data_IF_922590333487
#
_entry.id   IF_922590333487
#
_cell.length_a   1.000
_cell.length_b   1.000
_cell.length_c   1.000
_cell.angle_alpha   90.00
_cell.angle_beta   90.00
_cell.angle_gamma   90.00
#
_symmetry.space_group_name_H-M   'P 1'
#
loop_
_entity.id
_entity.type
_entity.pdbx_description
1 polymer ?
#
# COMPACT_ATOMS: atom_id res chain seq x y z
N UNK A 1 -11.47 11.90 -6.81
CA UNK A 1 -11.67 10.48 -6.50
C UNK A 1 -11.78 10.84 -5.15
N UNK A 2 -13.16 10.44 -4.19
CA UNK A 2 -13.53 10.47 -2.98
C UNK A 2 -13.02 9.31 -2.62
N UNK A 3 -11.64 9.62 -1.59
CA UNK A 3 -11.51 8.20 -0.93
C UNK A 3 -12.16 7.88 -0.07
N UNK A 4 -13.46 8.05 0.76
CA UNK A 4 -14.42 7.01 1.13
C UNK A 4 -15.24 6.32 -0.03
N UNK A 5 -14.97 6.46 -1.13
CA UNK A 5 -16.24 5.75 -2.05
C UNK A 5 -14.97 4.64 -2.44
N UNK A 6 -13.75 4.88 -2.43
CA UNK A 6 -12.88 3.47 -2.25
C UNK A 6 -12.58 2.50 -1.22
N UNK A 7 -12.89 3.19 -0.03
CA UNK A 7 -13.11 2.57 0.90
C UNK A 7 -14.45 1.58 1.09
N UNK A 8 -15.48 2.01 0.94
CA UNK A 8 -16.77 1.11 0.59
C UNK A 8 -16.89 0.52 -0.42
N UNK A 9 -15.74 0.82 -1.41
CA UNK A 9 -16.27 -0.56 -1.97
C UNK A 9 -15.17 -1.64 -2.03
N UNK A 10 -14.38 -1.29 -1.15
CA UNK A 10 -13.22 -2.15 -0.48
C UNK A 10 -13.82 -3.15 0.44
N UNK A 11 -14.71 -2.35 1.16
CA UNK A 11 -15.55 -3.32 2.32
C UNK A 11 -16.63 -3.70 1.58
N UNK A 12 -17.32 -3.24 0.80
CA UNK A 12 -18.51 -4.12 0.04
C UNK A 12 -17.78 -5.76 -0.16
N UNK A 13 -15.94 -5.38 -1.37
CA UNK A 13 -15.69 -6.80 -2.18
C UNK A 13 -14.99 -7.33 -0.96
N UNK A 14 -14.41 -7.22 0.49
CA UNK A 14 -14.05 -7.87 1.50
C UNK A 14 -15.45 -8.44 1.94
N UNK A 15 -16.03 -8.04 2.06
CA UNK A 15 -17.30 -8.76 3.10
C UNK A 15 -17.70 -9.91 2.02
N UNK A 16 -17.96 -9.41 0.62
CA UNK A 16 -18.17 -11.19 -0.33
C UNK A 16 -17.45 -11.96 -0.03
N UNK A 17 -16.20 -11.90 -0.13
CA UNK A 17 -14.88 -12.63 0.43
C UNK A 17 -14.34 -12.53 1.20
N UNK A 18 -14.15 -12.75 2.77
CA UNK A 18 -13.67 -12.43 3.82
C UNK A 18 -12.49 -13.53 4.31
N UNK A 19 -11.69 -13.42 3.31
CA UNK A 19 -10.14 -14.46 3.76
C UNK A 19 -9.10 -13.29 4.04
N UNK A 20 -8.49 -13.19 5.08
CA UNK A 20 -7.82 -12.74 5.95
C UNK A 20 -6.36 -13.26 5.89
N UNK A 21 -5.51 -13.04 5.88
CA UNK A 21 -3.64 -13.51 6.08
C UNK A 21 -4.30 -13.81 7.56
N UNK A 22 -3.42 -15.15 8.03
CA UNK A 22 -2.64 -15.44 9.07
C UNK A 22 -1.47 -16.43 8.68
N UNK A 23 -0.53 -16.35 9.45
CA UNK A 23 -0.12 -15.47 10.40
C UNK A 23 0.41 -14.18 9.94
N UNK A 24 0.19 -13.21 10.55
CA UNK A 24 1.06 -11.37 9.94
C UNK A 24 1.93 -11.38 10.70
N UNK A 25 2.28 -11.94 11.63
CA UNK A 25 3.85 -11.38 12.13
C UNK A 25 4.62 -13.11 11.21
N UNK A 26 5.25 -12.82 10.46
CA UNK A 26 5.93 -14.12 9.38
C UNK A 26 7.29 -13.24 8.69
N UNK A 27 8.53 -13.66 8.69
CA UNK A 27 9.06 -13.20 7.59
C UNK A 27 8.82 -13.27 6.55
N UNK A 28 7.94 -13.96 6.01
CA UNK A 28 7.05 -13.89 4.84
C UNK A 28 6.00 -13.07 4.73
N UNK A 29 5.33 -12.24 5.57
CA UNK A 29 4.76 -11.20 5.70
C UNK A 29 4.18 -10.15 4.61
N UNK A 30 5.52 -9.86 3.63
CA UNK A 30 4.87 -8.84 2.64
C UNK A 30 4.57 -9.77 1.20
N UNK A 31 5.50 -11.08 1.49
CA UNK A 31 5.55 -12.36 0.63
C UNK A 31 3.63 -12.91 0.42
N UNK A 32 2.81 -13.31 2.18
CA UNK A 32 1.99 -13.76 2.25
C UNK A 32 0.86 -12.17 2.02
N UNK A 33 1.13 -11.14 2.10
CA UNK A 33 -0.22 -10.11 1.69
C UNK A 33 0.01 -9.74 0.60
N UNK A 34 1.03 -9.79 -0.28
CA UNK A 34 1.33 -9.75 -1.71
C UNK A 34 0.65 -11.10 -2.45
N UNK A 35 0.42 -11.96 -1.45
CA UNK A 35 -0.04 -13.68 -2.34
C UNK A 35 -1.66 -12.96 -2.09
N UNK A 36 -2.18 -12.82 -1.01
CA UNK A 36 -3.11 -12.54 -1.08
C UNK A 36 -4.00 -11.08 -1.49
N UNK A 37 -3.07 -9.81 -1.57
CA UNK A 37 -3.96 -8.78 -2.56
C UNK A 37 -3.77 -9.37 -4.38
N UNK A 38 -2.89 -10.53 -4.65
CA UNK A 38 -2.85 -11.08 -5.93
C UNK A 38 -4.55 -12.30 -6.03
N UNK A 39 -4.86 -13.03 -5.06
CA UNK A 39 -6.46 -13.23 -4.53
C UNK A 39 -7.55 -12.38 -4.67
N UNK A 40 -7.04 -10.96 -4.75
CA UNK A 40 -8.47 -10.31 -4.58
C UNK A 40 -8.55 -9.31 -6.29
N UNK A 41 -7.46 -9.36 -7.24
CA UNK A 41 -7.30 -8.69 -8.33
C UNK A 41 -8.39 -9.82 -9.40
N UNK A 42 -9.48 -9.30 -9.83
CA UNK A 42 -9.82 -10.14 -10.79
C UNK A 42 -9.13 -11.15 -11.65
N UNK A 43 -9.44 -11.75 -12.22
CA UNK A 43 -9.02 -12.90 -13.52
C UNK A 43 -9.40 -11.90 -14.47
N UNK A 44 -8.50 -11.18 -14.97
CA UNK A 44 -9.30 -10.52 -16.42
C UNK A 44 -9.19 -11.68 -18.07
N UNK A 45 -8.46 -12.29 -18.00
CA UNK A 45 -8.20 -13.39 -19.14
C UNK A 45 -7.16 -14.54 -19.01
N UNK A 46 -7.82 -16.06 -19.75
CA UNK A 46 -6.80 -17.07 -19.53
C UNK A 46 -5.86 -17.37 -19.89
N UNK A 47 -4.84 -16.30 -20.89
CA UNK A 47 -4.36 -15.96 -22.14
C UNK A 47 -3.51 -15.86 -21.80
N UNK A 48 -2.97 -15.27 -20.65
CA UNK A 48 -1.30 -15.84 -20.95
C UNK A 48 -1.25 -16.18 -19.58
N UNK A 49 -0.76 -17.48 -19.33
CA UNK A 49 -0.04 -18.36 -18.31
C UNK A 49 1.01 -17.32 -17.74
N UNK A 50 0.59 -16.51 -16.25
CA UNK A 50 1.34 -15.87 -15.77
C UNK A 50 2.29 -16.98 -15.58
N UNK A 51 3.46 -16.58 -16.28
CA UNK A 51 4.98 -17.91 -15.77
C UNK A 51 5.33 -17.27 -14.98
N UNK A 52 5.10 -17.76 -13.69
CA UNK A 52 5.53 -17.96 -12.36
C UNK A 52 6.58 -18.56 -12.59
N UNK A 53 7.97 -17.91 -12.91
CA UNK A 53 9.44 -18.48 -13.14
C UNK A 53 10.04 -17.46 -12.56
N UNK A 54 9.63 -16.10 -11.62
CA UNK A 54 10.50 -15.96 -10.97
C UNK A 54 9.52 -14.82 -9.85
N UNK A 55 9.04 -15.22 -8.77
CA UNK A 55 7.83 -14.67 -7.94
C UNK A 55 8.68 -13.42 -7.17
N UNK A 56 8.93 -11.76 -7.89
CA UNK A 56 9.88 -10.85 -7.36
C UNK A 56 9.96 -11.09 -5.77
N UNK A 57 10.86 -10.90 -5.06
CA UNK A 57 11.05 -10.96 -3.65
C UNK A 57 10.18 -9.56 -3.17
N UNK A 58 9.23 -9.87 -2.57
CA UNK A 58 8.37 -9.33 -2.21
C UNK A 58 8.91 -8.73 -0.50
N UNK A 59 9.65 -9.22 -0.21
CA UNK A 59 10.16 -9.26 1.29
C UNK A 59 11.13 -8.09 1.00
N UNK A 60 11.85 -8.12 0.27
CA UNK A 60 13.37 -7.23 -0.03
C UNK A 60 12.42 -5.63 -0.24
N UNK A 61 11.28 -6.28 -1.46
CA UNK A 61 10.70 -4.50 -1.49
C UNK A 61 10.04 -3.87 -0.59
N UNK A 62 9.34 -5.16 0.16
CA UNK A 62 8.58 -4.68 1.53
C UNK A 62 9.75 -3.83 2.18
N UNK A 63 10.74 -4.28 2.67
CA UNK A 63 11.80 -3.94 3.35
C UNK A 63 12.41 -2.58 2.77
N UNK A 64 12.76 -2.68 1.58
CA UNK A 64 13.24 -1.16 1.05
C UNK A 64 12.11 0.23 1.07
N UNK A 65 11.23 -0.53 0.91
CA UNK A 65 9.74 0.67 1.15
C UNK A 65 9.28 1.52 2.56
N UNK A 66 9.61 0.12 3.48
CA UNK A 66 9.48 0.70 4.85
C UNK A 66 10.80 1.08 5.18
N UNK A 67 11.53 0.98 4.60
CA UNK A 67 13.58 0.96 5.44
C UNK A 67 13.47 2.77 5.18
N UNK A 68 13.10 3.20 3.91
CA UNK A 68 13.31 4.40 3.18
C UNK A 68 12.00 5.27 3.98
N UNK A 69 11.04 4.80 4.33
CA UNK A 69 9.80 5.62 4.61
C UNK A 69 10.04 6.04 6.42
N UNK A 70 10.68 4.92 7.08
CA UNK A 70 11.35 4.61 8.21
C UNK A 70 12.46 5.85 8.39
N UNK A 71 13.01 5.56 7.18
CA UNK A 71 14.57 6.58 7.56
C UNK A 71 13.84 8.17 7.58
N UNK A 72 12.90 8.41 5.95
CA UNK A 72 12.34 9.74 6.31
C UNK A 72 11.33 10.06 7.51
N UNK A 73 11.07 9.50 8.11
CA UNK A 73 10.24 10.08 9.25
C UNK A 73 10.93 10.15 10.75
N UNK A 74 12.60 9.20 10.76
CA UNK A 74 13.01 9.52 11.71
C UNK A 74 14.43 10.42 11.78
N UNK A 75 14.45 10.85 9.96
CA UNK A 75 15.12 12.04 9.76
C UNK A 75 14.65 13.36 10.17
N UNK A 76 12.86 13.57 9.50
CA UNK A 76 11.93 14.57 9.78
C UNK A 76 11.67 14.68 10.89
N UNK A 77 11.97 13.57 12.64
CA UNK A 77 11.11 13.54 13.97
C UNK A 77 12.59 14.52 14.53
N UNK A 78 13.89 13.84 13.93
CA UNK A 78 15.50 14.08 14.77
C UNK A 78 14.85 16.11 14.10
N UNK A 79 14.80 16.25 12.69
CA UNK A 79 14.96 17.67 12.37
C UNK A 79 14.03 18.24 13.27
N UNK A 80 12.52 18.15 12.80
CA UNK A 80 11.72 19.02 14.16
C UNK A 80 12.06 18.54 15.37
N UNK A 81 12.34 17.67 16.05
CA UNK A 81 12.73 17.95 17.43
C UNK A 81 13.81 19.18 18.22
N UNK A 82 15.05 19.14 17.23
CA UNK A 82 15.41 20.36 17.50
C UNK A 82 14.52 21.93 17.55
N UNK A 83 13.77 22.25 16.73
CA UNK A 83 13.52 23.09 16.68
C UNK A 83 11.96 23.41 17.72
N UNK A 84 11.30 21.77 18.14
CA UNK A 84 10.62 21.76 19.05
C UNK A 84 9.68 20.65 19.09
N UNK A 85 9.88 20.05 20.51
CA UNK A 85 9.31 18.74 20.70
C UNK A 85 7.47 18.45 20.20
N UNK A 86 7.14 19.41 20.40
CA UNK A 86 5.45 19.74 19.68
C UNK A 86 5.38 19.36 18.58
N UNK A 87 6.56 19.84 17.64
CA UNK A 87 6.59 19.34 16.20
C UNK A 87 7.06 18.12 15.44
N UNK A 88 7.12 17.55 16.62
CA UNK A 88 7.68 16.15 16.08
C UNK A 88 6.69 14.56 15.57
N UNK A 89 5.17 15.08 16.18
CA UNK A 89 3.80 14.36 15.90
C UNK A 89 4.17 14.15 14.08
N UNK A 90 4.44 15.98 13.64
CA UNK A 90 4.27 16.04 12.14
C UNK A 90 5.35 15.47 11.33
N UNK A 91 6.35 14.47 12.18
CA UNK A 91 7.43 13.60 11.72
C UNK A 91 6.63 12.12 10.60
N UNK A 92 5.75 12.02 11.10
CA UNK A 92 4.90 11.49 9.79
C UNK A 92 3.98 11.78 8.76
N UNK A 93 4.39 13.02 8.60
CA UNK A 93 4.50 13.56 7.25
C UNK A 93 5.07 13.29 6.46
N UNK A 94 6.68 13.02 6.83
CA UNK A 94 8.37 12.48 6.02
C UNK A 94 8.32 10.84 5.55
N UNK A 95 7.06 10.23 6.92
CA UNK A 95 7.14 8.86 5.72
C UNK A 95 6.41 8.80 5.54
N UNK A 96 4.99 9.58 5.21
CA UNK A 96 4.15 9.52 3.66
C UNK A 96 4.39 9.91 3.04
N UNK A 97 4.82 11.20 2.92
CA UNK A 97 5.75 11.86 1.61
C UNK A 97 6.55 10.89 0.90
N UNK A 98 7.74 9.99 1.46
CA UNK A 98 8.51 8.81 0.83
C UNK A 98 7.44 7.68 0.42
N UNK A 99 6.52 7.28 1.45
CA UNK A 99 5.62 6.37 0.95
C UNK A 99 4.31 6.34 0.21
N UNK A 100 4.44 7.61 -0.35
CA UNK A 100 3.52 7.32 -1.79
C UNK A 100 4.35 7.29 -3.00
N UNK A 101 5.45 7.57 -3.30
CA UNK A 101 6.59 7.04 -4.25
C UNK A 101 6.33 5.92 -4.69
N UNK A 102 5.96 4.88 -3.44
CA UNK A 102 5.52 3.29 -3.73
C UNK A 102 4.43 3.01 -3.54
N UNK A 103 3.31 3.89 -3.54
CA UNK A 103 1.91 3.24 -3.29
C UNK A 103 1.46 2.18 -3.94
N UNK A 104 2.19 1.94 -5.08
CA UNK A 104 1.35 1.29 -6.36
C UNK A 104 2.73 0.02 -6.74
N UNK A 105 3.71 0.03 -6.00
CA UNK A 105 4.89 -0.83 -5.84
C UNK A 105 4.21 -2.22 -6.04
N UNK A 106 3.61 -2.79 -4.66
CA UNK A 106 3.20 -4.15 -4.79
C UNK A 106 2.26 -3.98 -5.56
N UNK A 107 1.13 -3.57 -6.03
CA UNK A 107 0.25 -4.09 -7.31
C UNK A 107 1.11 -4.35 -8.58
N UNK A 108 2.08 -3.54 -8.78
CA UNK A 108 2.66 -3.70 -9.80
C UNK A 108 3.95 -4.84 -10.40
N UNK A 109 4.42 -4.81 -9.37
CA UNK A 109 5.25 -6.59 -8.66
C UNK A 109 4.14 -7.85 -8.80
N UNK A 110 3.28 -7.34 -9.14
CA UNK A 110 1.92 -8.75 -8.84
C UNK A 110 1.41 -8.45 -10.57
N UNK A 111 1.61 -7.72 -11.25
CA UNK A 111 1.18 -7.49 -12.60
C UNK A 111 3.04 -8.13 -13.17
N UNK A 112 3.25 -7.92 -12.75
CA UNK A 112 4.96 -8.26 -13.56
C UNK A 112 5.83 -7.10 -14.30
N UNK A 113 5.59 -6.01 -13.61
CA UNK A 113 6.24 -4.81 -14.25
C UNK A 113 7.43 -4.79 -14.44
N UNK A 114 7.90 -4.71 -15.55
CA UNK A 114 9.54 -4.73 -15.83
C UNK A 114 10.42 -3.79 -14.96
N UNK A 115 9.96 -2.44 -14.45
CA UNK A 115 10.53 -1.61 -13.73
C UNK A 115 9.81 -0.98 -12.37
N UNK A 116 9.14 -1.92 -11.66
CA UNK A 116 8.21 -1.17 -10.70
C UNK A 116 8.12 0.10 -9.73
N UNK A 117 9.69 -0.04 -9.46
CA UNK A 117 9.94 0.90 -8.88
C UNK A 117 9.49 2.78 -9.28
N UNK A 118 10.46 2.49 -10.77
CA UNK A 118 9.93 3.63 -11.41
C UNK A 118 8.92 3.90 -11.71
N UNK A 119 8.44 2.71 -12.26
CA UNK A 119 6.82 3.23 -13.02
C UNK A 119 5.86 3.66 -11.63
N UNK A 120 5.90 2.82 -10.51
CA UNK A 120 5.44 3.67 -9.04
C UNK A 120 5.62 4.99 -9.11
N UNK A 121 6.68 5.28 -9.13
CA UNK A 121 7.25 7.17 -8.79
C UNK A 121 6.61 8.01 -10.29
N UNK A 122 6.63 7.37 -11.14
CA UNK A 122 5.85 8.16 -12.56
C UNK A 122 4.12 7.92 -11.94
N UNK A 123 3.77 6.96 -11.67
CA UNK A 123 2.27 6.86 -11.63
C UNK A 123 2.03 8.03 -10.21
N UNK A 124 2.36 7.85 -9.26
CA UNK A 124 2.71 8.96 -8.19
C UNK A 124 2.69 10.32 -8.64
N UNK A 125 3.51 10.62 -9.11
CA UNK A 125 3.64 11.68 -9.59
C UNK A 125 2.87 12.42 -11.18
N UNK A 126 2.49 11.40 -11.57
CA UNK A 126 1.35 11.51 -12.71
C UNK A 126 -0.26 11.85 -12.10
N UNK A 127 -1.08 11.35 -11.12
CA UNK A 127 -1.72 11.23 -10.31
C UNK A 127 -1.76 13.30 -9.56
N UNK A 128 -0.47 13.27 -8.99
CA UNK A 128 0.09 14.22 -8.66
C UNK A 128 0.72 14.28 -6.93
N UNK A 129 1.56 14.25 -6.61
CA UNK A 129 1.97 14.23 -4.90
C UNK A 129 1.13 14.64 -3.69
N UNK A 130 0.56 15.80 -4.18
CA UNK A 130 -0.48 15.84 -2.87
C UNK A 130 -1.58 15.08 -3.09
N UNK A 131 -2.25 14.93 -4.14
CA UNK A 131 -3.34 14.15 -4.54
C UNK A 131 -3.10 13.04 -4.32
N UNK A 132 -1.94 12.17 -4.46
CA UNK A 132 -1.64 11.19 -3.78
C UNK A 132 -1.60 10.71 -2.28
N UNK A 133 -0.88 11.98 -1.27
CA UNK A 133 -0.36 11.70 -0.51
C UNK A 133 -2.07 12.36 0.59
N UNK A 134 -3.21 12.96 0.46
CA UNK A 134 -4.15 13.06 1.22
C UNK A 134 -5.27 11.97 0.28
N UNK A 135 -4.63 10.93 -0.33
CA UNK A 135 -5.16 9.85 -0.53
C UNK A 135 -4.91 8.95 0.41
N UNK A 136 -3.80 8.80 0.18
CA UNK A 136 -3.27 7.33 1.09
C UNK A 136 -3.31 8.09 2.84
N UNK A 137 -3.20 9.43 3.30
CA UNK A 137 -3.57 9.23 4.69
C UNK A 137 -4.58 9.34 5.10
N UNK A 138 -5.93 9.28 4.63
CA UNK A 138 -7.17 8.59 5.12
C UNK A 138 -7.10 7.10 5.47
N UNK A 139 -6.54 6.37 4.46
CA UNK A 139 -6.10 4.97 4.00
C UNK A 139 -5.32 4.53 5.41
N UNK A 140 -4.36 5.11 4.95
CA UNK A 140 -3.55 4.53 6.60
C UNK A 140 -3.75 4.70 7.38
N UNK A 141 -4.93 5.63 7.59
CA UNK A 141 -5.88 6.08 9.52
C UNK A 141 -6.66 5.29 9.73
N UNK A 142 -7.20 4.82 8.19
CA UNK A 142 -8.64 3.94 8.32
C UNK A 142 -8.03 2.29 8.66
N UNK A 143 -6.74 2.16 8.75
CA UNK A 143 -5.99 0.63 8.58
C UNK A 143 -5.68 1.05 9.85
N UNK A 144 -4.64 1.49 10.70
CA UNK A 144 -4.32 2.02 12.03
C UNK A 144 -5.17 1.93 13.29
N UNK A 145 -6.34 2.68 12.83
CA UNK A 145 -7.85 2.67 13.31
C UNK A 145 -8.18 1.25 13.50
N UNK A 146 -8.19 0.39 12.55
CA UNK A 146 -8.68 -1.48 12.82
C UNK A 146 -7.44 -2.10 13.67
N UNK A 147 -6.21 -1.65 14.05
CA UNK A 147 -5.58 -2.46 15.54
C UNK A 147 -6.05 -2.21 16.60
N UNK A 148 -7.01 -0.85 16.83
CA UNK A 148 -8.09 -0.93 18.43
C UNK A 148 -8.92 -2.01 18.43
N UNK A 149 -9.27 -2.83 17.16
CA UNK A 149 -10.49 -3.86 17.85
C UNK A 149 -9.39 -4.68 17.85
N UNK A 150 -10.04 -5.49 18.72
CA UNK A 150 -9.04 -6.70 19.28
C UNK A 150 -10.02 -8.19 19.00
N UNK A 151 -11.22 -8.17 18.04
CA UNK A 151 -11.64 -9.57 18.15
C UNK A 151 -10.75 -9.39 16.19
N UNK A 152 -10.98 -8.40 15.30
CA UNK A 152 -10.85 -8.16 13.73
C UNK A 152 -9.31 -7.28 13.68
N UNK A 153 -8.40 -6.75 14.16
CA UNK A 153 -7.24 -6.00 14.24
C UNK A 153 -6.78 -5.70 12.54
N UNK A 154 -6.93 -6.99 11.86
CA UNK A 154 -6.64 -6.57 10.41
C UNK A 154 -7.69 -6.61 9.39
N UNK A 155 -8.67 -6.48 9.54
CA UNK A 155 -9.77 -6.50 9.00
C UNK A 155 -9.68 -5.26 8.31
N UNK A 156 -9.35 -3.72 8.83
CA UNK A 156 -9.65 -2.58 8.26
C UNK A 156 -8.40 -2.44 7.53
N UNK A 157 -7.15 -3.34 7.76
CA UNK A 157 -5.60 -3.37 7.00
C UNK A 157 -5.77 -4.11 5.49
N UNK A 158 -6.46 -5.00 5.94
CA UNK A 158 -6.70 -6.15 3.88
C UNK A 158 -7.72 -5.09 3.53
N UNK A 159 -8.95 -4.47 4.12
CA UNK A 159 -9.68 -3.21 3.70
C UNK A 159 -8.68 -1.93 2.49
N UNK A 160 -8.12 -1.41 3.38
CA UNK A 160 -7.34 -0.71 3.00
C UNK A 160 -5.80 -0.79 2.35
N UNK A 161 -5.83 -1.63 1.99
CA UNK A 161 -4.67 -2.66 1.16
C UNK A 161 -5.73 -2.60 -0.24
N UNK A 162 -7.03 -3.15 0.19
CA UNK A 162 -7.60 -3.66 -1.27
C UNK A 162 -7.91 -2.23 -1.46
N UNK A 163 -8.36 -1.19 -1.17
CA UNK A 163 -8.55 0.36 -1.71
C UNK A 163 -7.39 0.92 -2.09
N UNK A 164 -6.10 0.31 -1.82
CA UNK A 164 -4.71 0.64 -2.56
C UNK A 164 -4.98 -0.06 -4.46
N UNK A 165 -5.32 -1.20 -3.94
CA UNK A 165 -5.45 -2.08 -5.40
C UNK A 165 -6.74 -1.62 -6.17
N UNK A 166 -7.85 -1.20 -5.72
CA UNK A 166 -8.60 -0.38 -6.66
C UNK A 166 -8.11 1.10 -7.47
N UNK A 167 -7.48 1.59 -6.31
CA UNK A 167 -6.52 2.79 -6.96
C UNK A 167 -6.09 2.63 -7.78
N UNK A 168 -5.09 1.68 -7.95
CA UNK A 168 -3.79 0.99 -9.12
C UNK A 168 -5.01 0.69 -9.93
N UNK A 169 -5.98 0.40 -9.38
CA UNK A 169 -6.41 -0.23 -11.14
C UNK A 169 -7.09 0.31 -11.84
N UNK A 170 -8.09 1.56 -11.14
CA UNK A 170 -8.89 2.96 -11.75
C UNK A 170 -7.53 3.97 -12.01
N UNK A 171 -6.47 4.12 -11.74
CA UNK A 171 -5.72 5.32 -12.10
C UNK A 171 -4.38 4.89 -12.89
N UNK A 172 -4.10 3.68 -12.72
CA UNK A 172 -2.31 3.30 -12.83
C UNK A 172 -2.37 1.73 -14.18
N UNK A 173 -3.43 0.97 -13.84
CA UNK A 173 -3.35 -0.48 -14.91
C UNK A 173 -4.05 -0.40 -15.86
N UNK A 174 -5.36 0.57 -15.59
CA UNK A 174 -6.00 1.05 -17.43
C UNK A 174 -5.58 1.77 -18.11
N UNK A 175 -4.01 2.85 -17.73
CA UNK A 175 -3.74 3.42 -18.28
C UNK A 175 -2.00 3.64 -18.29
N UNK A 176 -1.78 2.65 -18.48
CA UNK A 176 -0.27 1.88 -19.09
C UNK A 176 -0.03 1.17 -20.51
#
# INVERSE_FOLDING_TARGET
>A
MIVRALIRQSERQFDQQPRQVQPVFSPHLFTLGARWMFSQLPVKEPTTAYRVDASPNFGWYGCFKYGLSLLAFAASGWALGHISLLLTPLAVLGFYVMEVHFLFLFPLLLDGAQNPLRTSMKATYRIGLLSALLGVLPIGGYMLSGLLNRQQPFRRWHIGCLAVLLWYQDEVRDRL
#
